data_IF_474044385743
#
_entry.id   IF_474044385743
#
_cell.length_a   1.000
_cell.length_b   1.000
_cell.length_c   1.000
_cell.angle_alpha   90.00
_cell.angle_beta   90.00
_cell.angle_gamma   90.00
#
_symmetry.space_group_name_H-M   'P 1'
#
loop_
_entity.id
_entity.type
_entity.pdbx_description
1 polymer ?
#
# COMPACT_ATOMS: atom_id res chain seq x y z
N UNK A 1 -30.61 28.35 18.57
CA UNK A 1 -29.71 29.56 18.62
C UNK A 1 -29.13 29.30 16.90
N UNK A 2 -29.50 29.88 16.18
CA UNK A 2 -28.79 30.27 14.90
C UNK A 2 -27.81 31.54 14.88
N UNK A 3 -26.59 31.18 14.89
CA UNK A 3 -25.46 31.86 15.32
C UNK A 3 -25.23 32.72 13.33
N UNK A 4 -25.40 33.89 13.27
CA UNK A 4 -24.99 34.32 11.90
C UNK A 4 -24.25 34.18 11.63
N UNK A 5 -23.57 34.07 10.58
CA UNK A 5 -22.43 33.81 9.69
C UNK A 5 -21.37 32.95 10.44
N UNK A 6 -21.41 31.68 10.63
CA UNK A 6 -20.78 30.72 11.20
C UNK A 6 -20.07 30.23 10.26
N UNK A 7 -20.91 29.93 8.97
CA UNK A 7 -20.31 29.25 8.05
C UNK A 7 -19.14 30.07 7.89
N UNK A 8 -19.24 31.36 7.19
CA UNK A 8 -18.05 32.44 7.20
C UNK A 8 -16.90 32.42 8.04
N UNK A 9 -17.42 32.64 9.44
CA UNK A 9 -16.55 32.25 10.27
C UNK A 9 -15.76 31.20 10.38
N UNK A 10 -16.88 29.81 10.69
CA UNK A 10 -15.51 29.03 10.17
C UNK A 10 -14.63 28.60 9.69
N UNK A 11 -15.14 28.74 8.46
CA UNK A 11 -13.86 28.72 7.19
C UNK A 11 -12.62 29.39 7.52
N UNK A 12 -13.24 30.91 8.13
CA UNK A 12 -11.89 31.88 8.40
C UNK A 12 -11.39 31.07 9.44
N UNK A 13 -11.58 30.74 10.39
CA UNK A 13 -10.92 30.39 11.50
C UNK A 13 -10.32 28.42 11.38
N UNK A 14 -10.76 27.87 10.37
CA UNK A 14 -9.95 26.41 9.82
C UNK A 14 -8.76 27.02 9.45
N UNK A 15 -8.05 28.05 9.01
CA UNK A 15 -6.69 28.22 8.17
C UNK A 15 -6.07 29.08 9.99
N UNK A 16 -6.90 29.21 11.08
CA UNK A 16 -6.42 29.49 11.91
C UNK A 16 -6.21 28.70 13.72
N UNK A 17 -6.57 27.54 12.76
CA UNK A 17 -6.77 26.51 14.33
C UNK A 17 -5.47 26.43 15.09
N UNK A 18 -4.33 26.76 15.33
CA UNK A 18 -3.28 26.98 16.13
C UNK A 18 -3.55 28.42 17.32
N UNK A 19 -4.04 28.98 16.15
CA UNK A 19 -3.79 30.47 17.16
C UNK A 19 -5.20 30.69 18.23
N UNK A 20 -6.41 29.72 17.22
CA UNK A 20 -7.66 29.64 17.88
C UNK A 20 -7.37 29.11 19.13
N UNK A 21 -7.04 27.52 19.34
CA UNK A 21 -6.14 26.46 20.48
C UNK A 21 -5.39 27.07 21.60
N UNK A 22 -4.69 28.01 21.17
CA UNK A 22 -3.61 28.96 21.90
C UNK A 22 -4.58 30.06 23.04
N UNK A 23 -5.57 30.73 22.65
CA UNK A 23 -6.55 31.10 23.64
C UNK A 23 -6.77 30.72 24.95
N UNK A 24 -5.93 30.97 25.90
CA UNK A 24 -6.10 30.63 27.54
C UNK A 24 -7.48 30.99 28.01
N UNK A 25 -8.64 29.95 28.09
CA UNK A 25 -9.50 31.00 28.90
C UNK A 25 -9.48 31.32 30.43
N UNK A 26 -10.25 32.61 31.30
CA UNK A 26 -9.45 32.42 32.42
C UNK A 26 -9.91 31.49 32.62
N UNK A 27 -9.39 31.20 34.35
CA UNK A 27 -8.96 30.35 35.42
C UNK A 27 -8.99 28.87 35.18
N UNK A 28 -8.84 28.07 34.12
CA UNK A 28 -8.52 26.95 33.42
C UNK A 28 -7.53 27.00 33.01
N UNK A 29 -7.06 25.36 32.47
CA UNK A 29 -5.12 25.30 31.97
C UNK A 29 -5.43 25.72 30.81
N UNK A 30 -4.28 25.77 30.59
CA UNK A 30 -3.41 26.17 29.14
C UNK A 30 -4.17 25.75 27.90
N UNK A 31 -4.10 24.29 27.93
CA UNK A 31 -4.69 23.34 26.85
C UNK A 31 -6.21 22.94 27.24
N UNK A 32 -6.96 23.63 27.54
CA UNK A 32 -8.13 23.46 28.20
C UNK A 32 -9.36 23.52 26.92
N UNK A 33 -8.54 24.07 25.55
CA UNK A 33 -9.45 24.40 24.40
C UNK A 33 -9.25 23.12 23.41
N UNK A 34 -8.29 22.62 24.11
CA UNK A 34 -7.56 21.36 23.25
C UNK A 34 -8.36 19.70 24.11
N UNK A 35 -7.88 19.80 25.21
CA UNK A 35 -8.26 19.07 26.02
C UNK A 35 -9.95 18.62 26.56
N UNK A 36 -10.25 19.73 26.61
CA UNK A 36 -11.88 19.79 27.38
C UNK A 36 -12.65 20.34 25.73
N UNK A 37 -12.65 21.39 25.17
CA UNK A 37 -13.80 21.97 24.64
C UNK A 37 -13.68 21.36 23.43
N UNK A 38 -12.86 20.73 22.32
CA UNK A 38 -12.39 19.56 21.42
C UNK A 38 -12.91 18.10 22.03
N UNK A 39 -12.43 17.93 23.52
CA UNK A 39 -12.36 16.43 23.72
C UNK A 39 -11.76 15.67 22.97
N UNK A 40 -10.56 15.98 22.88
CA UNK A 40 -9.39 15.45 21.76
C UNK A 40 -9.20 13.77 21.84
N UNK A 41 -9.41 13.12 23.25
CA UNK A 41 -9.11 12.16 23.62
C UNK A 41 -10.48 11.34 23.10
N UNK A 42 -11.59 12.00 23.32
CA UNK A 42 -12.82 11.58 22.79
C UNK A 42 -13.18 11.79 21.45
N UNK A 43 -12.59 12.67 21.24
CA UNK A 43 -12.89 13.01 19.48
C UNK A 43 -11.87 12.36 18.39
N UNK A 44 -10.86 12.48 18.81
CA UNK A 44 -10.25 11.89 17.86
C UNK A 44 -9.58 10.93 18.45
N UNK A 45 -9.60 10.30 19.26
CA UNK A 45 -9.06 8.99 20.25
C UNK A 45 -10.66 8.08 20.00
N UNK A 46 -11.64 8.73 19.41
CA UNK A 46 -12.56 7.61 19.48
C UNK A 46 -12.52 6.26 18.70
N UNK A 47 -12.72 4.97 18.70
CA UNK A 47 -12.70 3.58 18.72
C UNK A 47 -13.17 3.53 17.43
N UNK A 48 -14.47 4.27 17.11
CA UNK A 48 -15.69 4.04 16.70
C UNK A 48 -15.25 4.22 14.92
N UNK A 49 -14.33 5.41 15.05
CA UNK A 49 -13.81 5.94 13.83
C UNK A 49 -13.48 5.11 13.36
N UNK A 50 -13.62 4.43 11.63
CA UNK A 50 -13.16 3.97 10.66
C UNK A 50 -11.97 4.28 10.06
N UNK A 51 -10.78 3.85 9.72
CA UNK A 51 -9.94 4.46 8.96
C UNK A 51 -10.32 4.75 7.24
N UNK A 52 -10.40 5.68 6.71
CA UNK A 52 -10.47 6.37 5.69
C UNK A 52 -9.76 5.42 4.72
N UNK A 53 -9.80 5.33 3.01
CA UNK A 53 -8.81 5.01 2.31
C UNK A 53 -7.70 5.64 2.03
N UNK A 54 -6.95 6.43 2.60
CA UNK A 54 -6.08 7.15 2.52
C UNK A 54 -5.24 6.27 3.50
N UNK A 55 -5.74 5.88 4.78
CA UNK A 55 -5.05 5.27 5.91
C UNK A 55 -4.99 3.96 5.36
N UNK A 56 -5.57 3.28 4.79
CA UNK A 56 -5.54 1.86 4.29
C UNK A 56 -4.82 1.94 3.26
N UNK A 57 -4.30 2.69 2.37
CA UNK A 57 -3.83 2.28 1.45
C UNK A 57 -2.32 2.90 2.10
N UNK A 58 -2.02 3.58 3.03
CA UNK A 58 -0.97 3.94 3.78
C UNK A 58 -0.49 2.37 4.19
N UNK A 59 -1.60 2.06 4.77
CA UNK A 59 -1.08 0.72 5.58
C UNK A 59 -0.54 -0.36 4.77
N UNK A 60 -1.23 -0.54 3.25
CA UNK A 60 -1.05 -1.48 2.17
C UNK A 60 0.85 -0.89 1.46
N UNK A 61 1.32 0.33 2.04
CA UNK A 61 1.88 0.62 1.13
C UNK A 61 2.71 0.23 2.04
N UNK A 62 2.84 0.55 3.65
CA UNK A 62 4.07 -0.29 4.46
C UNK A 62 3.83 -1.94 4.85
N UNK A 63 2.86 -2.89 4.40
CA UNK A 63 2.71 -4.21 4.45
C UNK A 63 3.77 -4.57 3.00
N UNK A 64 3.86 -3.90 1.80
CA UNK A 64 4.61 -3.78 1.07
C UNK A 64 6.33 -3.59 1.34
N UNK A 65 6.10 -2.92 2.15
CA UNK A 65 7.72 -2.83 2.31
C UNK A 65 8.05 -1.14 1.86
N UNK A 66 7.38 -0.02 1.23
CA UNK A 66 7.57 1.19 0.78
C UNK A 66 7.64 2.08 1.89
N UNK A 67 6.58 1.95 2.35
CA UNK A 67 6.34 3.22 3.60
C UNK A 67 6.99 2.73 4.92
N UNK A 68 8.55 2.66 4.99
CA UNK A 68 9.21 2.51 6.01
C UNK A 68 9.41 3.67 7.18
N UNK A 69 9.05 5.02 7.04
CA UNK A 69 8.67 5.58 8.10
C UNK A 69 7.12 6.47 7.61
N UNK A 70 7.36 7.12 8.56
CA UNK A 70 5.59 8.27 8.27
C UNK A 70 5.80 9.04 9.42
N UNK A 71 5.70 10.11 9.37
CA UNK A 71 5.66 11.64 10.11
C UNK A 71 4.40 12.10 10.01
N UNK A 72 4.06 11.70 11.24
CA UNK A 72 2.71 13.00 11.48
C UNK A 72 2.18 14.03 12.43
N UNK A 73 1.49 14.59 12.53
CA UNK A 73 1.35 15.57 13.12
C UNK A 73 -0.61 15.29 13.71
N UNK A 74 -0.84 14.79 12.77
CA UNK A 74 -2.76 13.68 13.43
C UNK A 74 -2.23 13.31 15.07
N UNK A 75 -3.40 13.91 15.74
CA UNK A 75 -4.32 12.83 16.80
C UNK A 75 -4.46 11.78 17.17
N UNK A 76 -5.09 11.54 15.83
CA UNK A 76 -6.06 10.02 15.50
C UNK A 76 -5.17 8.83 15.59
N UNK A 77 -5.79 7.79 16.04
CA UNK A 77 -4.92 6.55 15.68
C UNK A 77 -5.39 5.55 14.12
N UNK A 78 -6.23 6.95 12.85
CA UNK A 78 -6.54 5.75 12.17
C UNK A 78 -5.65 4.89 11.53
N UNK A 79 -4.28 5.45 10.84
CA UNK A 79 -3.18 4.80 10.52
C UNK A 79 -2.86 3.56 11.46
N UNK A 80 -2.39 3.04 12.57
CA UNK A 80 -2.38 2.34 13.77
C UNK A 80 -3.57 1.61 13.50
N UNK A 81 -4.48 1.63 13.12
CA UNK A 81 -5.62 1.08 13.48
C UNK A 81 -5.73 0.24 12.01
N UNK A 82 -5.37 0.80 10.73
CA UNK A 82 -5.50 0.52 9.33
C UNK A 82 -4.63 -0.76 9.42
N UNK A 83 -3.72 -0.40 10.23
CA UNK A 83 -2.35 -1.69 10.44
C UNK A 83 -2.53 -2.48 11.11
N UNK A 84 -3.40 -2.86 11.99
CA UNK A 84 -3.98 -3.52 12.96
C UNK A 84 -4.87 -4.43 12.25
N UNK A 85 -6.44 -4.01 11.18
CA UNK A 85 -6.83 -4.21 10.95
C UNK A 85 -6.44 -5.41 9.38
N UNK A 86 -5.38 -4.90 8.71
CA UNK A 86 -4.84 -5.14 7.63
C UNK A 86 -4.05 -6.68 8.14
N UNK A 87 -2.85 -6.26 9.07
CA UNK A 87 -1.96 -7.32 9.24
C UNK A 87 -2.24 -8.63 9.86
N UNK A 88 -3.81 -8.55 10.38
CA UNK A 88 -4.29 -9.57 11.35
C UNK A 88 -3.14 -10.04 12.36
N UNK A 89 -2.73 -9.15 13.01
CA UNK A 89 -2.15 -9.50 14.70
C UNK A 89 -0.40 -9.40 14.18
N UNK A 90 0.32 -9.57 12.80
CA UNK A 90 1.49 -9.45 12.45
C UNK A 90 1.88 -7.85 13.05
N UNK A 91 3.26 -7.76 13.90
CA UNK A 91 3.66 -6.40 14.30
C UNK A 91 4.30 -5.90 12.77
N UNK A 92 3.53 -5.06 12.35
CA UNK A 92 3.67 -4.62 10.93
C UNK A 92 4.32 -3.04 11.53
N UNK A 93 4.08 -2.64 12.42
CA UNK A 93 4.27 -0.90 12.66
C UNK A 93 4.86 -0.75 14.10
N UNK A 94 5.83 -0.13 14.17
CA UNK A 94 6.03 0.75 15.36
C UNK A 94 5.38 2.00 15.39
N UNK A 95 4.94 2.35 16.56
CA UNK A 95 3.97 3.85 16.69
C UNK A 95 5.35 4.55 17.59
N UNK A 96 5.25 6.04 17.44
CA UNK A 96 6.47 6.53 18.17
C UNK A 96 5.65 7.76 18.38
N UNK A 97 5.77 8.22 19.94
CA UNK A 97 5.06 9.86 20.09
C UNK A 97 6.29 9.20 21.07
N UNK A 98 6.91 9.57 22.04
CA UNK A 98 7.47 9.50 23.51
C UNK A 98 9.17 9.33 22.78
N UNK A 99 9.93 9.72 23.77
CA UNK A 99 11.17 10.12 22.97
C UNK A 99 11.95 8.60 22.95
N UNK A 100 11.34 8.00 24.40
CA UNK A 100 11.83 6.82 24.55
C UNK A 100 11.45 5.01 23.70
N UNK A 101 10.59 5.63 22.78
CA UNK A 101 9.67 5.03 21.91
C UNK A 101 10.60 4.54 20.66
N UNK A 102 11.45 5.84 20.40
CA UNK A 102 12.72 5.42 19.51
C UNK A 102 13.87 4.47 19.60
N UNK A 103 14.02 4.22 21.39
CA UNK A 103 14.85 2.88 21.38
C UNK A 103 14.47 1.62 21.18
N UNK A 104 12.70 1.03 20.69
CA UNK A 104 12.85 -0.35 20.73
C UNK A 104 13.27 -0.51 19.01
N UNK A 105 13.01 -1.64 18.72
CA UNK A 105 13.92 -2.10 17.03
C UNK A 105 12.48 -1.96 16.51
N UNK A 106 13.22 -1.41 14.86
CA UNK A 106 12.65 -0.50 14.10
C UNK A 106 11.50 -2.02 13.06
N UNK A 107 9.99 -1.46 13.31
CA UNK A 107 9.36 -2.70 12.62
C UNK A 107 9.05 -2.00 11.05
N UNK A 108 8.43 -2.71 10.16
CA UNK A 108 8.55 -2.80 8.62
C UNK A 108 8.30 -1.09 8.38
N UNK A 109 6.86 -0.49 9.20
CA UNK A 109 6.80 0.59 8.95
C UNK A 109 7.04 1.32 10.50
N UNK A 110 7.43 2.73 10.56
CA UNK A 110 7.56 3.17 12.09
C UNK A 110 6.77 4.68 11.66
N UNK A 111 5.73 4.53 12.35
CA UNK A 111 5.18 5.93 12.76
C UNK A 111 5.23 6.79 14.01
N UNK A 112 6.40 8.12 13.06
CA UNK A 112 6.23 9.29 14.53
C UNK A 112 5.12 10.29 14.44
N UNK A 113 4.81 10.35 15.45
CA UNK A 113 3.37 11.28 15.78
C UNK A 113 4.11 12.26 16.89
N UNK A 114 4.36 13.20 16.48
CA UNK A 114 5.37 14.58 16.85
C UNK A 114 4.49 15.59 17.28
N UNK A 115 2.83 15.36 17.02
CA UNK A 115 2.07 16.15 17.80
C UNK A 115 1.30 15.51 18.75
N UNK A 116 1.77 14.30 19.01
CA UNK A 116 1.13 13.13 20.25
C UNK A 116 0.47 12.78 19.79
N UNK A 117 -0.34 11.88 20.26
CA UNK A 117 -1.50 10.92 20.31
C UNK A 117 -2.60 10.84 20.50
N UNK A 118 -3.58 10.91 20.13
CA UNK A 118 -5.56 11.01 21.43
C UNK A 118 -5.49 9.41 21.93
N UNK A 119 -5.45 8.73 20.91
CA UNK A 119 -5.57 7.37 21.79
C UNK A 119 -4.93 6.76 22.68
N UNK A 120 -3.83 7.41 22.70
CA UNK A 120 -2.67 6.74 23.58
C UNK A 120 -2.73 8.23 25.11
N UNK A 121 -3.22 9.72 24.62
CA UNK A 121 -3.95 9.99 25.75
C UNK A 121 -5.16 10.19 26.42
N UNK A 122 -5.67 9.15 25.81
CA UNK A 122 -6.99 8.39 26.15
C UNK A 122 -7.23 7.64 27.33
N UNK A 123 -5.80 6.85 27.11
CA UNK A 123 -5.42 5.36 27.89
C UNK A 123 -4.52 5.93 29.25
N UNK A 124 -3.83 6.95 28.97
CA UNK A 124 -2.89 7.27 30.36
C UNK A 124 -2.54 8.69 30.04
N UNK A 125 -3.51 9.38 30.56
CA UNK A 125 -3.49 11.24 30.31
C UNK A 125 -2.31 11.50 30.76
N UNK A 126 -1.54 11.07 32.25
CA UNK A 126 -0.75 11.29 32.62
C UNK A 126 0.95 11.39 31.70
N UNK A 127 0.91 10.46 31.09
CA UNK A 127 2.34 10.41 29.88
C UNK A 127 1.74 11.13 28.93
N UNK A 128 0.61 10.98 27.83
CA UNK A 128 0.55 11.26 26.34
C UNK A 128 0.03 12.80 26.46
N UNK A 129 -1.24 13.06 27.54
CA UNK A 129 -2.08 14.11 27.29
C UNK A 129 -0.37 15.79 27.59
N UNK A 130 0.69 15.70 28.21
CA UNK A 130 1.40 16.91 28.11
C UNK A 130 2.24 16.63 26.14
N UNK A 131 1.87 15.50 25.80
CA UNK A 131 2.82 15.56 24.61
C UNK A 131 1.50 15.96 23.43
N UNK A 132 0.75 15.88 23.52
CA UNK A 132 -0.40 17.02 22.46
C UNK A 132 0.09 18.26 22.37
N UNK A 133 0.26 18.56 21.01
CA UNK A 133 0.73 19.77 20.74
C UNK A 133 -0.28 20.09 19.28
N UNK A 134 -1.08 21.57 19.66
CA UNK A 134 -2.12 21.86 18.65
C UNK A 134 -1.83 23.71 18.69
N UNK A 135 -1.46 24.23 19.79
CA UNK A 135 -1.23 25.31 20.44
C UNK A 135 -0.38 26.09 19.50
N UNK A 136 -0.61 27.35 18.99
CA UNK A 136 0.38 28.54 18.43
C UNK A 136 1.65 28.22 18.80
N UNK A 137 1.66 28.43 20.22
CA UNK A 137 2.75 28.74 21.33
C UNK A 137 3.24 27.11 21.50
N UNK A 138 2.91 26.23 21.34
CA UNK A 138 3.58 24.89 21.51
C UNK A 138 4.39 24.33 19.94
N UNK A 139 3.69 24.36 18.48
CA UNK A 139 3.91 24.40 17.68
C UNK A 139 5.32 25.54 17.61
N UNK A 140 5.29 26.72 17.70
CA UNK A 140 6.70 27.31 16.99
C UNK A 140 7.49 27.45 18.15
N UNK A 141 6.82 26.77 19.58
CA UNK A 141 8.30 26.54 20.47
C UNK A 141 8.41 24.67 20.69
N UNK A 142 8.30 24.18 19.70
CA UNK A 142 8.40 22.40 19.68
C UNK A 142 9.58 22.25 19.69
N UNK A 143 10.50 23.02 18.89
CA UNK A 143 11.63 22.62 18.69
C UNK A 143 13.18 22.94 19.69
N UNK A 144 12.39 23.82 20.71
CA UNK A 144 13.06 23.96 21.26
C UNK A 144 13.25 23.90 22.69
N UNK A 145 11.99 22.56 23.22
CA UNK A 145 11.87 21.88 23.92
C UNK A 145 12.50 20.39 24.49
N UNK A 146 13.18 20.64 25.63
CA UNK A 146 14.33 19.28 25.47
C UNK A 146 13.80 18.51 25.37
N UNK A 147 12.44 17.97 25.98
CA UNK A 147 11.68 16.70 26.15
C UNK A 147 11.20 16.43 24.73
N UNK A 148 11.55 17.31 23.37
CA UNK A 148 11.59 16.49 21.95
C UNK A 148 12.35 16.24 21.53
N UNK A 149 13.87 16.51 22.00
CA UNK A 149 15.13 17.19 21.04
C UNK A 149 15.14 15.67 20.62
N UNK A 150 14.77 14.70 21.11
CA UNK A 150 15.13 12.65 20.76
C UNK A 150 14.12 12.62 19.05
N UNK A 151 13.05 13.33 19.51
CA UNK A 151 11.94 13.13 18.40
C UNK A 151 12.56 14.25 17.12
N UNK A 152 12.98 15.51 17.54
CA UNK A 152 13.72 16.46 16.68
C UNK A 152 14.72 16.05 15.59
N UNK A 153 15.54 15.44 16.48
CA UNK A 153 16.95 14.91 15.64
C UNK A 153 16.57 13.67 14.72
N UNK A 154 15.35 12.88 15.09
CA UNK A 154 15.64 11.87 14.50
C UNK A 154 14.39 12.39 13.03
N UNK A 155 13.46 12.88 13.30
CA UNK A 155 12.57 13.83 12.10
C UNK A 155 13.96 14.69 10.82
N UNK A 156 14.89 14.87 11.44
CA UNK A 156 15.66 16.21 10.68
C UNK A 156 16.51 14.65 9.76
N UNK A 157 16.84 13.46 10.97
CA UNK A 157 17.82 12.33 9.97
C UNK A 157 17.10 11.72 8.94
N UNK A 158 15.60 11.36 8.99
CA UNK A 158 15.04 10.73 8.03
C UNK A 158 14.84 12.07 6.77
N UNK A 159 14.60 13.20 6.96
CA UNK A 159 14.77 14.34 6.52
C UNK A 159 15.31 13.88 5.29
N UNK A 160 16.52 14.54 5.85
CA UNK A 160 18.02 14.25 5.16
C UNK A 160 18.02 13.09 4.83
N UNK A 161 17.86 11.70 5.04
CA UNK A 161 18.65 10.53 4.07
C UNK A 161 17.00 10.09 3.42
N UNK A 162 16.18 10.63 3.15
CA UNK A 162 14.81 10.29 2.48
C UNK A 162 13.98 11.26 1.69
N UNK A 163 13.41 11.06 0.28
CA UNK A 163 12.16 11.76 -0.21
C UNK A 163 11.84 12.01 0.25
N UNK A 164 11.09 12.98 0.15
CA UNK A 164 9.33 12.84 1.04
C UNK A 164 8.35 13.08 -0.03
N UNK A 165 7.46 12.50 0.46
CA UNK A 165 5.84 12.44 -0.13
C UNK A 165 5.09 13.63 0.96
N UNK A 166 4.49 14.17 0.43
CA UNK A 166 3.22 15.39 1.28
C UNK A 166 2.26 14.94 0.61
N UNK A 167 1.07 14.73 2.15
CA UNK A 167 -0.14 14.42 1.96
C UNK A 167 -0.70 15.29 2.82
N UNK A 168 -1.69 15.34 1.91
CA UNK A 168 -3.22 16.98 2.98
C UNK A 168 -2.57 18.52 3.03
N UNK A 169 -2.72 19.10 4.30
CA UNK A 169 -2.24 19.87 4.79
C UNK A 169 -0.98 19.85 5.57
N UNK A 170 0.06 18.94 5.13
CA UNK A 170 1.35 18.55 6.22
C UNK A 170 2.19 19.41 5.94
N UNK A 171 2.24 20.81 5.69
CA UNK A 171 3.62 21.90 5.71
C UNK A 171 2.95 23.02 6.27
N UNK A 172 1.82 23.14 6.86
CA UNK A 172 1.11 24.15 7.18
C UNK A 172 2.04 24.67 9.05
N UNK A 173 2.25 23.80 9.26
CA UNK A 173 2.64 23.52 10.92
C UNK A 173 4.02 24.33 10.72
N UNK A 174 4.58 25.33 11.06
CA UNK A 174 5.95 26.16 11.32
C UNK A 174 7.03 24.81 12.32
N UNK A 175 6.70 24.19 12.66
CA UNK A 175 7.44 22.84 13.11
C UNK A 175 8.11 22.36 11.96
N UNK A 176 7.56 21.39 11.40
CA UNK A 176 8.04 20.88 10.64
C UNK A 176 8.46 21.29 9.56
N UNK A 177 8.63 22.67 8.90
CA UNK A 177 8.93 23.44 8.33
C UNK A 177 10.15 23.75 8.64
N UNK A 178 10.61 23.70 9.97
CA UNK A 178 11.78 23.89 10.57
C UNK A 178 12.46 22.94 10.65
N UNK A 179 12.10 21.55 10.90
CA UNK A 179 12.39 20.35 10.74
C UNK A 179 13.35 20.28 9.32
N UNK A 180 12.34 20.62 8.09
CA UNK A 180 13.15 20.31 6.82
C UNK A 180 14.40 21.99 6.60
N UNK A 181 14.04 22.55 7.42
CA UNK A 181 15.42 23.83 7.25
C UNK A 181 16.59 23.61 7.92
N UNK A 182 16.66 22.66 8.98
CA UNK A 182 17.54 21.74 9.85
C UNK A 182 18.27 20.67 8.70
N UNK A 183 17.35 19.98 8.30
CA UNK A 183 17.80 19.01 7.41
C UNK A 183 18.61 19.42 5.87
N UNK A 184 18.15 20.34 5.45
CA UNK A 184 19.02 21.37 4.49
C UNK A 184 20.24 21.27 5.03
N UNK A 185 20.11 22.24 6.11
CA UNK A 185 21.36 23.16 6.56
C UNK A 185 22.89 22.03 7.13
N UNK A 186 22.07 20.21 7.50
CA UNK A 186 22.81 19.14 7.52
C UNK A 186 23.30 18.60 6.18
N UNK A 187 22.63 18.62 5.05
CA UNK A 187 22.77 18.09 4.09
C UNK A 187 21.84 18.35 2.99
N UNK A 188 22.24 19.41 2.15
CA UNK A 188 21.25 19.76 0.97
C UNK A 188 21.13 18.82 0.21
N UNK A 189 20.27 18.96 -0.43
CA UNK A 189 19.23 18.18 -1.45
C UNK A 189 19.71 18.68 -2.52
N UNK A 190 20.57 18.39 -3.47
CA UNK A 190 20.80 19.23 -4.92
C UNK A 190 19.87 19.21 -5.78
N UNK A 191 19.95 20.17 -6.54
CA UNK A 191 19.11 20.41 -7.96
C UNK A 191 19.71 20.77 -9.14
N UNK A 192 19.27 20.04 -10.28
CA UNK A 192 18.65 19.02 -10.39
C UNK A 192 18.46 18.02 -9.51
N UNK A 193 17.91 16.98 -9.03
CA UNK A 193 17.60 16.22 -8.30
C UNK A 193 16.45 14.64 -8.67
N UNK A 194 17.07 13.40 -8.94
CA UNK A 194 15.86 12.24 -9.53
C UNK A 194 16.48 11.03 -8.90
N UNK A 195 15.18 10.68 -7.98
CA UNK A 195 14.08 11.80 -7.32
C UNK A 195 14.21 12.93 -6.93
N UNK A 196 13.17 13.74 -7.07
CA UNK A 196 12.67 14.96 -6.46
C UNK A 196 12.62 14.60 -4.80
N UNK A 197 13.68 15.76 -3.98
CA UNK A 197 13.87 15.31 -2.72
C UNK A 197 12.32 15.48 -2.38
N UNK A 198 11.23 16.43 -2.57
CA UNK A 198 9.82 16.18 -1.95
C UNK A 198 9.10 16.90 -3.21
N UNK A 199 7.87 15.70 -3.30
CA UNK A 199 6.70 15.70 -3.96
C UNK A 199 5.33 16.11 -2.94
N UNK A 200 4.39 16.62 -3.31
CA UNK A 200 3.49 17.13 -2.44
C UNK A 200 2.13 16.57 -3.35
N UNK A 201 1.26 16.22 -2.94
CA UNK A 201 -0.16 15.54 -3.61
C UNK A 201 -0.85 16.48 -3.10
N UNK A 202 -1.24 17.00 -4.01
CA UNK A 202 -1.86 18.84 -4.77
C UNK A 202 -2.54 18.62 -5.82
N UNK A 203 -3.88 19.93 -6.25
CA UNK A 203 -4.11 20.30 -7.40
C UNK A 203 -2.91 21.54 -7.86
N UNK A 204 -2.96 22.06 -7.03
CA UNK A 204 -1.45 23.19 -6.77
C UNK A 204 -0.69 23.49 -5.62
N UNK A 205 0.29 23.92 -6.18
CA UNK A 205 1.45 24.41 -4.61
C UNK A 205 0.89 25.65 -4.22
N UNK A 206 0.56 25.25 -2.30
CA UNK A 206 0.30 26.76 -1.98
C UNK A 206 1.26 27.12 -1.30
N UNK A 207 0.73 28.73 -0.81
CA UNK A 207 2.24 29.35 -0.33
C UNK A 207 2.80 28.68 1.02
N UNK A 208 2.78 27.51 1.41
CA UNK A 208 3.59 27.13 2.46
C UNK A 208 4.32 26.13 1.98
N UNK A 209 3.30 25.48 0.51
CA UNK A 209 4.72 24.64 -0.37
C UNK A 209 5.75 25.12 -0.84
N UNK A 210 5.34 26.32 -1.41
CA UNK A 210 6.49 27.37 -2.07
C UNK A 210 7.16 27.81 -1.24
N UNK A 211 6.81 28.57 0.06
CA UNK A 211 7.99 28.56 1.47
C UNK A 211 8.98 27.64 1.59
N UNK A 212 7.99 26.23 1.93
CA UNK A 212 9.19 25.14 1.79
C UNK A 212 10.20 24.64 0.78
N UNK A 213 9.72 25.05 -0.37
CA UNK A 213 10.75 24.31 -1.99
C UNK A 213 11.94 25.67 -1.54
N UNK A 214 11.64 27.00 -1.26
CA UNK A 214 12.15 28.11 -1.12
C UNK A 214 13.31 27.67 -0.33
N UNK A 215 12.95 27.25 1.30
CA UNK A 215 13.78 26.91 2.07
C UNK A 215 14.69 25.72 1.91
N UNK A 216 14.32 24.88 1.11
CA UNK A 216 15.26 23.64 0.88
C UNK A 216 16.16 23.87 -0.35
N UNK A 217 16.09 24.27 -1.24
CA UNK A 217 16.76 24.84 -2.52
C UNK A 217 17.51 26.17 -2.28
N UNK A 218 17.09 26.78 -1.75
CA UNK A 218 17.90 28.10 -1.52
C UNK A 218 18.02 28.68 -3.00
N UNK A 219 19.92 29.10 -2.76
CA UNK A 219 20.01 29.93 -4.48
C UNK A 219 19.60 28.94 -5.41
N UNK A 220 19.51 27.69 -5.44
CA UNK A 220 19.20 26.69 -6.61
C UNK A 220 17.35 27.25 -6.92
N UNK A 221 16.48 27.97 -5.90
CA UNK A 221 15.35 28.59 -5.96
C UNK A 221 15.25 29.65 -6.93
N UNK A 222 15.96 30.07 -7.68
CA UNK A 222 16.16 31.32 -8.36
C UNK A 222 15.40 31.68 -9.40
N UNK A 223 14.97 33.07 -9.78
CA UNK A 223 14.05 32.82 -11.13
C UNK A 223 13.98 32.03 -12.35
N UNK A 224 15.32 31.38 -12.72
CA UNK A 224 15.57 30.92 -13.35
C UNK A 224 14.96 29.19 -13.40
N UNK A 225 15.14 29.37 -12.22
CA UNK A 225 14.88 27.47 -11.59
C UNK A 225 13.19 26.99 -10.85
N UNK A 226 12.85 28.48 -10.55
CA UNK A 226 11.36 28.48 -9.36
C UNK A 226 10.57 27.65 -10.52
N UNK A 227 10.44 27.43 -11.74
CA UNK A 227 9.29 27.06 -12.37
C UNK A 227 9.36 25.51 -12.51
N UNK A 228 10.61 24.99 -13.15
CA UNK A 228 11.13 24.06 -13.18
C UNK A 228 11.12 22.92 -11.62
N UNK A 229 11.64 23.47 -10.90
CA UNK A 229 11.42 22.86 -9.37
C UNK A 229 9.67 22.73 -8.80
N UNK A 230 9.31 24.11 -9.24
CA UNK A 230 7.89 24.01 -8.46
C UNK A 230 6.77 22.35 -9.07
N UNK A 231 7.26 22.69 -10.75
CA UNK A 231 6.80 21.49 -11.71
C UNK A 231 6.90 20.39 -11.37
N UNK A 232 7.94 20.04 -10.94
CA UNK A 232 8.95 18.53 -10.62
C UNK A 232 8.81 18.52 -9.15
N UNK A 233 7.82 19.19 -8.21
CA UNK A 233 7.53 19.08 -6.60
C UNK A 233 6.03 18.63 -6.86
N UNK A 234 5.51 19.27 -7.80
CA UNK A 234 3.93 18.73 -7.62
C UNK A 234 3.59 17.87 -8.55
N UNK A 235 2.78 16.80 -7.89
CA UNK A 235 1.85 15.40 -8.03
C UNK A 235 0.42 15.97 -8.40
N UNK A 236 -0.03 16.20 -8.90
CA UNK A 236 -2.04 16.89 -9.20
C UNK A 236 -2.79 15.90 -9.04
N UNK A 237 -2.70 15.12 -7.89
CA UNK A 237 -3.55 14.58 -7.23
C UNK A 237 -3.95 14.51 -6.07
N UNK A 238 -4.94 14.20 -5.17
CA UNK A 238 -5.11 14.74 -3.58
C UNK A 238 -4.68 13.12 -3.48
N UNK A 239 -4.70 12.83 -1.85
CA UNK A 239 -4.50 11.65 -1.04
C UNK A 239 -5.12 10.58 -1.63
N UNK A 240 -6.57 10.95 -1.68
CA UNK A 240 -7.58 9.69 -2.12
C UNK A 240 -7.78 8.99 -3.58
N UNK A 241 -7.04 9.81 -4.42
CA UNK A 241 -6.93 9.75 -5.65
C UNK A 241 -5.66 8.69 -5.80
N UNK A 242 -4.49 9.49 -5.09
CA UNK A 242 -3.21 9.05 -5.31
C UNK A 242 -2.38 7.96 -4.60
N UNK A 243 -3.33 7.67 -3.21
CA UNK A 243 -2.58 6.38 -2.67
C UNK A 243 -2.93 5.05 -3.43
N UNK A 244 -4.30 5.01 -3.76
CA UNK A 244 -4.75 3.74 -4.36
C UNK A 244 -4.10 3.39 -5.87
N UNK A 245 -3.79 4.37 -6.32
CA UNK A 245 -3.30 4.29 -7.65
C UNK A 245 -1.36 4.01 -7.48
N UNK A 246 -1.02 4.67 -6.50
CA UNK A 246 0.67 3.74 -5.89
C UNK A 246 0.05 2.81 -5.77
N UNK A 247 -0.70 1.74 -4.73
CA UNK A 247 -0.81 0.72 -4.11
C UNK A 247 -0.72 0.05 -5.68
N UNK A 248 -1.95 0.00 -6.28
CA UNK A 248 -1.69 -0.72 -7.95
C UNK A 248 -0.16 -0.28 -8.33
N UNK A 249 0.11 0.97 -8.84
CA UNK A 249 1.48 1.11 -9.48
C UNK A 249 2.71 0.14 -8.64
N UNK A 250 2.55 -0.08 -7.71
CA UNK A 250 3.51 -0.55 -6.91
C UNK A 250 3.20 -2.43 -6.70
N UNK A 251 2.22 -2.89 -6.54
CA UNK A 251 1.87 -4.19 -6.99
C UNK A 251 2.06 -4.88 -8.44
N UNK A 252 1.99 -3.53 -9.25
CA UNK A 252 2.78 -3.88 -10.54
C UNK A 252 4.09 -3.66 -11.21
N UNK A 253 4.34 -2.82 -10.72
CA UNK A 253 6.19 -2.97 -10.80
C UNK A 253 6.70 -4.13 -9.72
N UNK A 254 6.44 -4.55 -8.49
CA UNK A 254 6.67 -5.64 -7.81
C UNK A 254 6.66 -7.03 -9.40
N UNK A 255 5.32 -7.18 -9.78
CA UNK A 255 4.85 -8.13 -10.46
C UNK A 255 6.04 -8.11 -11.50
N UNK A 256 6.16 -6.90 -12.38
CA UNK A 256 7.18 -6.44 -13.74
C UNK A 256 8.61 -7.13 -13.04
N UNK A 257 8.93 -6.77 -12.16
CA UNK A 257 10.48 -6.88 -11.60
C UNK A 257 10.64 -8.43 -11.44
N UNK A 258 9.27 -9.35 -10.85
CA UNK A 258 9.71 -10.44 -10.67
C UNK A 258 9.82 -11.17 -11.40
N UNK A 259 9.07 -11.14 -12.90
CA UNK A 259 9.13 -11.75 -14.19
C UNK A 259 10.55 -10.89 -14.97
N UNK A 260 10.89 -10.23 -14.42
CA UNK A 260 12.59 -9.95 -14.63
C UNK A 260 13.60 -10.59 -13.60
N UNK A 261 13.59 -10.95 -13.20
CA UNK A 261 14.10 -11.90 -12.00
C UNK A 261 14.06 -13.50 -12.77
N UNK A 262 13.26 -13.82 -13.37
CA UNK A 262 13.05 -15.20 -13.46
C UNK A 262 13.26 -15.33 -15.47
N UNK A 263 13.05 -14.38 -15.82
CA UNK A 263 13.85 -14.02 -17.26
C UNK A 263 14.94 -13.19 -17.55
N UNK A 264 16.04 -13.12 -16.55
CA UNK A 264 16.87 -12.35 -16.97
C UNK A 264 17.65 -12.57 -18.01
N UNK A 265 17.43 -13.44 -18.96
CA UNK A 265 18.30 -14.25 -20.32
C UNK A 265 17.35 -13.88 -21.47
N UNK A 266 15.96 -13.02 -21.00
CA UNK A 266 15.15 -12.71 -21.79
C UNK A 266 16.22 -10.89 -22.40
N UNK A 267 15.58 -11.02 -23.95
CA UNK A 267 15.63 -9.31 -23.93
C UNK A 267 14.57 -8.37 -23.45
N UNK A 268 15.06 -6.96 -23.63
CA UNK A 268 14.62 -6.20 -23.12
C UNK A 268 12.90 -6.48 -23.78
N UNK A 269 12.95 -6.30 -24.74
CA UNK A 269 11.88 -6.24 -25.62
C UNK A 269 10.67 -7.27 -25.58
N UNK A 270 11.50 -9.02 -24.62
CA UNK A 270 10.71 -9.99 -24.86
C UNK A 270 10.39 -9.61 -23.32
N UNK A 271 11.05 -9.21 -22.79
CA UNK A 271 10.43 -8.81 -21.07
C UNK A 271 9.19 -7.71 -21.35
N UNK A 272 9.21 -6.49 -21.96
CA UNK A 272 8.22 -5.92 -22.20
C UNK A 272 6.62 -6.34 -22.46
N UNK A 273 6.82 -7.38 -23.28
CA UNK A 273 5.34 -7.95 -23.75
C UNK A 273 5.06 -8.40 -22.86
N UNK A 274 5.48 -9.19 -21.44
CA UNK A 274 4.96 -9.62 -19.76
C UNK A 274 3.87 -8.28 -19.22
N UNK A 275 5.21 -7.46 -19.22
CA UNK A 275 5.01 -6.38 -18.62
C UNK A 275 3.34 -5.24 -19.01
N UNK A 276 3.53 -5.69 -20.32
CA UNK A 276 2.10 -5.14 -20.95
C UNK A 276 1.17 -5.86 -20.27
N UNK A 277 1.16 -7.45 -20.38
CA UNK A 277 -0.12 -8.08 -19.97
C UNK A 277 -0.08 -7.82 -18.87
N UNK A 278 0.45 -7.36 -17.62
CA UNK A 278 0.44 -7.01 -16.12
C UNK A 278 -0.27 -5.60 -16.11
N UNK A 279 0.49 -4.55 -16.86
CA UNK A 279 -0.41 -3.33 -17.40
C UNK A 279 -1.70 -3.04 -17.56
N UNK A 280 -1.89 -4.05 -18.46
CA UNK A 280 -3.45 -4.12 -19.36
C UNK A 280 -4.41 -4.76 -17.83
N UNK A 281 -4.17 -5.95 -17.09
CA UNK A 281 -4.72 -6.29 -16.29
C UNK A 281 -5.18 -4.95 -15.03
N UNK A 282 -3.84 -4.47 -14.27
CA UNK A 282 -3.71 -3.22 -13.45
C UNK A 282 -4.83 -2.05 -13.76
N UNK A 283 -4.71 -1.74 -15.60
CA UNK A 283 -5.40 -0.83 -15.94
C UNK A 283 -7.08 -1.03 -15.71
N UNK A 284 -7.38 -2.63 -16.46
CA UNK A 284 -8.57 -2.75 -16.34
C UNK A 284 -9.19 -2.23 -14.66
N UNK A 285 -8.48 -3.53 -13.67
CA UNK A 285 -8.74 -3.52 -12.20
C UNK A 285 -9.07 -1.31 -11.99
N UNK A 286 -7.84 -0.99 -12.38
CA UNK A 286 -8.35 0.71 -11.92
C UNK A 286 -9.45 1.39 -12.78
N UNK A 287 -9.70 1.01 -14.20
CA UNK A 287 -11.05 1.35 -14.65
C UNK A 287 -12.35 0.97 -13.82
N UNK A 288 -12.40 -0.12 -13.01
CA UNK A 288 -13.98 -0.44 -11.60
C UNK A 288 -13.85 0.61 -10.48
N UNK A 289 -12.78 1.26 -10.20
CA UNK A 289 -12.91 2.51 -9.35
C UNK A 289 -13.62 3.64 -10.19
N UNK A 290 -13.93 4.17 -11.22
CA UNK A 290 -14.58 5.16 -11.89
C UNK A 290 -16.29 4.71 -11.56
N UNK A 291 -16.62 3.39 -11.63
CA UNK A 291 -17.77 2.86 -11.30
C UNK A 291 -18.11 2.87 -10.30
N UNK A 292 -17.39 2.09 -9.19
CA UNK A 292 -17.44 1.79 -7.60
C UNK A 292 -17.35 2.61 -6.84
N UNK A 293 -16.64 3.58 -7.47
CA UNK A 293 -16.20 4.53 -6.21
C UNK A 293 -14.85 4.01 -5.51
N UNK A 294 -13.89 4.86 -4.82
CA UNK A 294 -12.78 4.70 -4.71
C UNK A 294 -12.63 4.06 -3.38
N UNK A 295 -13.88 4.45 -2.12
CA UNK A 295 -14.00 3.63 -1.08
C UNK A 295 -14.11 1.80 -1.37
N UNK A 296 -14.96 1.78 -1.82
CA UNK A 296 -15.64 0.20 -2.47
C UNK A 296 -14.08 -0.35 -3.13
N UNK A 297 -13.89 0.18 -4.37
CA UNK A 297 -12.85 -0.05 -4.94
C UNK A 297 -11.38 -0.89 -3.73
N UNK A 298 -11.06 0.13 -2.91
CA UNK A 298 -9.88 0.19 -1.77
C UNK A 298 -10.41 -1.37 -1.52
N UNK A 299 -11.58 -1.51 -0.69
CA UNK A 299 -12.07 -2.16 0.29
C UNK A 299 -11.67 -3.74 -0.34
N UNK A 300 -12.55 -3.79 -1.86
CA UNK A 300 -12.34 -5.13 -2.51
C UNK A 300 -11.00 -5.44 -3.14
N UNK A 301 -10.26 -4.72 -3.45
CA UNK A 301 -8.90 -4.69 -3.96
C UNK A 301 -8.69 -5.18 -2.64
N UNK A 302 -8.11 -4.78 -1.11
CA UNK A 302 -7.49 -5.30 -0.17
C UNK A 302 -7.98 -6.71 0.26
N UNK A 303 -9.31 -7.25 -0.16
CA UNK A 303 -9.84 -8.63 0.24
C UNK A 303 -9.82 -9.51 -1.01
N UNK A 304 -9.50 -9.05 -2.17
CA UNK A 304 -8.79 -9.83 -3.56
C UNK A 304 -7.10 -10.15 -3.41
N UNK A 305 -6.77 -9.19 -2.82
CA UNK A 305 -5.24 -9.51 -3.08
C UNK A 305 -4.93 -10.11 -1.37
N UNK A 306 -5.80 -10.00 -0.61
CA UNK A 306 -5.34 -11.00 1.12
C UNK A 306 -5.74 -12.43 0.51
N UNK A 307 -6.97 -12.42 0.11
CA UNK A 307 -7.49 -14.03 -0.04
C UNK A 307 -6.67 -14.54 -1.48
N UNK A 308 -6.47 -13.86 -2.36
CA UNK A 308 -5.84 -14.54 -3.18
C UNK A 308 -4.27 -14.80 -2.94
N UNK A 309 -3.36 -14.12 -1.69
CA UNK A 309 -2.24 -14.79 -1.89
C UNK A 309 -2.76 -15.81 -0.41
N UNK A 310 -3.42 -15.60 -0.01
CA UNK A 310 -4.26 -16.90 1.03
C UNK A 310 -4.02 -18.24 0.81
N UNK A 311 -4.69 -18.18 -0.25
CA UNK A 311 -4.79 -19.19 -1.47
C UNK A 311 -3.77 -19.78 -2.09
N UNK A 312 -2.46 -19.03 -2.92
CA UNK A 312 -1.29 -19.00 -2.98
C UNK A 312 -0.24 -19.64 -2.41
N UNK A 313 -0.03 -19.04 -1.01
CA UNK A 313 0.88 -19.38 -0.47
C UNK A 313 0.21 -20.49 0.71
N UNK A 314 -0.70 -21.00 1.17
CA UNK A 314 -0.99 -21.63 2.03
C UNK A 314 -2.31 -22.57 1.38
N UNK A 315 -2.94 -22.33 0.29
CA UNK A 315 -3.89 -23.39 -0.25
C UNK A 315 -5.41 -23.13 0.72
N UNK A 316 -5.65 -22.19 1.47
CA UNK A 316 -6.65 -21.63 2.99
C UNK A 316 -7.19 -20.36 2.25
N UNK A 317 -8.67 -20.31 2.69
CA UNK A 317 -8.75 -19.04 2.78
C UNK A 317 -8.75 -18.30 3.86
N UNK A 318 -8.40 -16.51 3.86
CA UNK A 318 -8.42 -15.90 5.14
C UNK A 318 -8.74 -16.08 6.51
N UNK A 319 -8.20 -16.79 7.84
CA UNK A 319 -8.90 -16.78 8.37
C UNK A 319 -9.73 -15.84 9.71
N UNK A 320 -9.65 -14.97 9.13
CA UNK A 320 -10.25 -13.52 10.23
C UNK A 320 -11.55 -13.04 8.88
N UNK A 321 -12.40 -13.11 9.42
CA UNK A 321 -13.50 -12.48 9.17
C UNK A 321 -13.84 -10.69 8.26
N UNK A 322 -12.36 -10.61 9.02
CA UNK A 322 -12.15 -8.45 8.32
C UNK A 322 -11.05 -9.02 7.73
N UNK A 323 -11.09 -7.73 6.52
CA UNK A 323 -10.29 -7.43 5.39
C UNK A 323 -9.21 -7.82 5.81
N UNK A 324 -8.41 -8.78 5.27
CA UNK A 324 -6.70 -9.31 6.08
C UNK A 324 -5.98 -8.68 4.35
N UNK A 325 -4.78 -7.96 4.49
CA UNK A 325 -4.05 -7.91 3.28
C UNK A 325 -2.83 -8.55 3.44
N UNK A 326 -2.13 -8.90 2.45
CA UNK A 326 -0.91 -10.46 2.03
C UNK A 326 -0.30 -9.41 1.16
N UNK A 327 1.07 -8.54 1.11
CA UNK A 327 1.64 -8.29 0.26
C UNK A 327 2.35 -9.44 -0.57
N UNK A 328 2.64 -9.03 -1.89
CA UNK A 328 3.25 -9.67 -2.45
C UNK A 328 4.58 -9.93 -2.46
N UNK A 329 5.11 -8.91 -1.92
CA UNK A 329 6.47 -9.34 -1.82
C UNK A 329 6.82 -8.24 0.19
N UNK A 330 7.70 -8.75 0.87
CA UNK A 330 7.76 -7.83 2.01
C UNK A 330 9.05 -7.01 1.92
N UNK A 331 9.49 -6.87 0.53
CA UNK A 331 10.60 -6.64 0.33
C UNK A 331 10.88 -5.56 -0.86
N UNK A 332 11.03 -3.99 -0.60
CA UNK A 332 10.91 -3.20 -2.00
C UNK A 332 11.79 -3.41 -2.98
N UNK A 333 11.38 -3.26 -4.21
CA UNK A 333 11.37 -3.41 -5.71
C UNK A 333 13.16 -3.22 -5.83
N UNK A 334 13.35 -2.33 -5.40
CA UNK A 334 14.91 -2.59 -5.55
C UNK A 334 16.16 -3.31 -4.79
N UNK A 335 15.69 -3.92 -4.01
CA UNK A 335 16.10 -5.24 -3.50
C UNK A 335 15.69 -6.73 -3.74
N UNK A 336 14.62 -6.28 -4.65
CA UNK A 336 14.33 -8.04 -4.73
C UNK A 336 14.98 -9.11 -5.15
N UNK A 337 16.32 -8.55 -6.23
CA UNK A 337 16.81 -9.43 -6.44
C UNK A 337 18.09 -10.13 -5.18
N UNK A 338 17.93 -9.53 -4.30
CA UNK A 338 19.17 -9.84 -2.97
C UNK A 338 17.95 -10.52 -1.69
N UNK A 339 17.16 -10.56 -1.96
CA UNK A 339 15.82 -11.27 -1.59
C UNK A 339 15.97 -12.67 -1.75
N UNK A 340 16.30 -13.86 -0.52
CA UNK A 340 16.27 -14.97 -0.47
C UNK A 340 15.51 -16.02 -0.41
N UNK A 341 14.41 -15.32 -0.42
CA UNK A 341 12.81 -16.08 -0.18
C UNK A 341 12.12 -16.06 -0.95
N UNK A 342 12.50 -14.95 -2.34
CA UNK A 342 12.18 -15.42 -3.84
C UNK A 342 12.29 -16.75 -4.78
N UNK A 343 13.29 -17.46 -4.27
CA UNK A 343 13.56 -18.90 -5.01
C UNK A 343 12.77 -19.76 -4.59
N UNK A 344 12.24 -20.11 -3.31
CA UNK A 344 11.24 -20.89 -2.69
C UNK A 344 10.01 -19.82 -2.80
N UNK A 345 9.71 -18.50 -2.60
CA UNK A 345 7.97 -18.44 -2.37
C UNK A 345 7.08 -19.20 -3.60
N UNK A 346 7.68 -19.42 -4.92
CA UNK A 346 6.72 -19.34 -6.46
C UNK A 346 6.47 -17.83 -6.65
N UNK A 347 6.60 -17.00 -6.20
CA UNK A 347 5.91 -15.53 -6.61
C UNK A 347 6.69 -14.90 -7.72
N UNK A 348 7.38 -15.02 -8.46
CA UNK A 348 8.21 -15.15 -9.66
C UNK A 348 7.58 -15.85 -10.49
N UNK A 349 7.02 -17.12 -10.48
CA UNK A 349 6.22 -17.64 -11.33
C UNK A 349 4.65 -16.91 -11.23
N UNK A 350 4.34 -16.89 -10.23
CA UNK A 350 2.84 -16.62 -10.49
C UNK A 350 2.80 -14.92 -10.62
N UNK A 351 3.98 -14.13 -11.16
CA UNK A 351 4.54 -13.18 -11.44
C UNK A 351 3.89 -13.06 -13.50
N UNK A 352 4.53 -14.37 -13.83
CA UNK A 352 4.37 -14.36 -15.33
C UNK A 352 2.97 -14.93 -15.74
N UNK A 353 2.68 -15.72 -14.33
CA UNK A 353 1.36 -16.48 -14.72
C UNK A 353 0.50 -15.32 -15.18
N UNK A 354 0.39 -14.15 -14.14
CA UNK A 354 -0.53 -12.79 -14.07
C UNK A 354 -0.43 -12.26 -15.33
N UNK A 355 1.10 -12.10 -16.23
CA UNK A 355 1.45 -11.55 -17.01
C UNK A 355 1.00 -12.02 -18.38
N UNK A 356 1.23 -13.47 -18.57
CA UNK A 356 0.23 -14.45 -19.37
C UNK A 356 -1.08 -14.33 -19.92
N UNK A 357 -1.94 -14.48 -18.45
CA UNK A 357 -3.62 -14.06 -18.37
C UNK A 357 -3.63 -12.26 -19.14
N UNK A 358 -2.63 -11.33 -18.83
CA UNK A 358 -2.85 -9.97 -19.26
C UNK A 358 -2.40 -10.43 -20.62
N UNK A 359 -1.30 -10.88 -21.21
CA UNK A 359 -1.50 -11.01 -22.67
C UNK A 359 -2.68 -11.52 -23.49
N UNK A 360 -3.17 -12.50 -23.10
CA UNK A 360 -4.06 -13.10 -23.55
C UNK A 360 -5.71 -12.48 -23.37
N UNK A 361 -5.81 -11.61 -22.07
CA UNK A 361 -6.96 -10.44 -22.04
C UNK A 361 -6.47 -9.33 -23.46
N UNK A 362 -5.31 -9.01 -24.12
CA UNK A 362 -5.22 -7.92 -24.73
C UNK A 362 -5.57 -8.70 -25.85
N UNK A 363 -5.40 -9.94 -26.32
CA UNK A 363 -5.09 -9.66 -28.02
C UNK A 363 -6.04 -11.63 -28.15
N UNK A 364 -6.12 -12.36 -27.26
CA UNK A 364 -7.03 -13.32 -27.78
C UNK A 364 -8.77 -13.38 -27.17
N UNK A 365 -9.15 -12.37 -26.69
CA UNK A 365 -10.60 -12.21 -26.37
C UNK A 365 -11.07 -12.82 -25.41
N UNK A 366 -9.80 -12.99 -24.50
CA UNK A 366 -10.47 -12.88 -23.27
C UNK A 366 -10.86 -12.41 -21.76
N UNK A 367 -11.63 -12.42 -21.07
CA UNK A 367 -11.26 -11.35 -20.18
C UNK A 367 -11.48 -11.91 -18.93
N UNK A 368 -10.71 -11.36 -17.82
CA UNK A 368 -10.62 -11.09 -16.72
C UNK A 368 -11.46 -10.49 -15.62
N UNK A 369 -12.31 -11.43 -14.73
CA UNK A 369 -13.35 -11.00 -13.89
C UNK A 369 -12.94 -11.53 -12.20
N UNK A 370 -12.97 -10.49 -11.30
CA UNK A 370 -12.79 -10.98 -9.80
C UNK A 370 -14.30 -12.06 -9.81
N UNK A 371 -14.13 -12.65 -8.71
CA UNK A 371 -14.82 -13.91 -8.60
C UNK A 371 -16.67 -13.71 -8.51
N UNK A 372 -17.55 -13.97 -9.30
CA UNK A 372 -18.87 -13.64 -9.20
C UNK A 372 -19.41 -13.78 -8.20
N UNK A 373 -20.66 -12.81 -7.59
CA UNK A 373 -21.75 -13.46 -6.49
C UNK A 373 -22.45 -14.61 -6.85
N UNK A 374 -22.09 -15.46 -5.73
CA UNK A 374 -22.78 -16.92 -5.55
C UNK A 374 -22.05 -17.63 -6.61
N UNK A 375 -21.03 -17.85 -6.93
CA UNK A 375 -19.75 -18.93 -7.15
C UNK A 375 -19.50 -19.75 -6.10
N UNK A 376 -19.85 -21.04 -6.07
CA UNK A 376 -19.89 -21.77 -4.83
C UNK A 376 -18.34 -22.26 -4.44
N UNK A 377 -16.96 -22.22 -5.23
CA UNK A 377 -15.90 -22.18 -5.21
C UNK A 377 -15.45 -21.37 -5.94
N UNK A 378 -15.43 -19.73 -5.51
CA UNK A 378 -14.49 -18.82 -6.27
C UNK A 378 -13.13 -18.92 -6.43
N UNK A 379 -12.28 -18.90 -7.29
CA UNK A 379 -10.38 -19.04 -7.46
C UNK A 379 -10.56 -17.68 -7.30
N UNK A 380 -8.89 -17.06 -7.26
CA UNK A 380 -8.40 -16.05 -7.12
C UNK A 380 -9.24 -14.98 -7.93
N UNK A 381 -9.62 -15.42 -9.10
CA UNK A 381 -10.51 -14.54 -10.32
C UNK A 381 -11.00 -16.00 -11.20
N UNK A 382 -11.98 -15.31 -12.03
CA UNK A 382 -12.57 -16.28 -13.37
C UNK A 382 -12.21 -15.40 -14.64
N UNK A 383 -11.39 -16.25 -15.42
CA UNK A 383 -11.13 -16.42 -16.92
C UNK A 383 -12.52 -17.02 -17.59
N UNK A 384 -13.05 -15.88 -18.89
CA UNK A 384 -13.71 -15.86 -20.05
C UNK A 384 -13.49 -15.95 -20.89
N UNK A 385 -13.62 -16.83 -21.68
CA UNK A 385 -13.20 -17.75 -23.08
C UNK A 385 -14.24 -17.95 -24.27
N UNK A 386 -15.41 -17.07 -24.92
CA UNK A 386 -16.40 -17.45 -25.89
C UNK A 386 -17.48 -17.55 -24.55
N UNK A 387 -17.69 -18.95 -24.71
CA UNK A 387 -18.78 -19.41 -23.76
C UNK A 387 -17.90 -20.02 -22.29
N UNK A 388 -16.96 -20.04 -22.67
CA UNK A 388 -16.50 -21.19 -21.44
C UNK A 388 -15.87 -19.93 -19.87
N UNK A 389 -16.04 -20.33 -18.81
CA UNK A 389 -15.42 -19.61 -17.46
C UNK A 389 -14.93 -20.82 -16.73
N UNK A 390 -13.71 -20.40 -16.39
CA UNK A 390 -13.15 -20.85 -15.72
C UNK A 390 -12.67 -20.47 -14.22
N UNK A 391 -12.47 -20.85 -13.04
CA UNK A 391 -12.15 -20.13 -11.56
C UNK A 391 -10.66 -20.86 -12.08
N UNK A 392 -9.79 -19.66 -11.93
CA UNK A 392 -8.61 -19.79 -11.87
C UNK A 392 -7.55 -19.55 -10.34
N UNK A 393 -6.95 -20.61 -9.96
CA UNK A 393 -6.77 -20.55 -8.75
C UNK A 393 -4.87 -20.41 -8.75
N UNK A 394 -4.16 -19.94 -7.58
CA UNK A 394 -2.94 -19.85 -7.96
C UNK A 394 -2.39 -21.02 -6.71
N UNK A 395 -0.91 -21.51 -6.52
CA UNK A 395 -0.18 -22.25 -5.89
C UNK A 395 1.09 -22.40 -5.82
N UNK A 396 1.53 -21.45 -4.57
CA UNK A 396 2.86 -21.53 -4.81
C UNK A 396 3.66 -23.20 -4.32
N UNK A 397 3.22 -23.76 -3.78
CA UNK A 397 3.79 -24.98 -4.09
C UNK A 397 2.44 -26.53 -3.80
N UNK A 398 2.88 -27.24 -4.26
CA UNK A 398 2.76 -28.94 -4.33
C UNK A 398 1.67 -29.06 -2.91
N UNK A 399 1.91 -28.21 -1.92
CA UNK A 399 1.73 -28.48 -0.36
C UNK A 399 0.36 -27.40 -0.27
N UNK A 400 0.66 -26.01 -1.10
CA UNK A 400 -0.66 -25.59 -1.12
C UNK A 400 -1.81 -25.69 -1.86
N UNK A 401 -1.10 -26.46 -3.37
CA UNK A 401 -2.52 -27.09 -3.82
C UNK A 401 -2.84 -27.91 -3.61
N UNK A 402 -2.62 -29.22 -3.08
CA UNK A 402 -3.10 -29.95 -1.82
C UNK A 402 -4.06 -29.74 -0.94
N UNK A 403 -3.42 -28.76 -0.25
CA UNK A 403 -4.60 -27.29 0.73
C UNK A 403 -5.35 -27.22 0.09
N UNK A 404 -5.00 -26.34 -0.67
CA UNK A 404 -6.86 -26.12 -1.84
C UNK A 404 -8.29 -27.25 -2.32
N UNK A 405 -7.30 -28.29 -2.70
CA UNK A 405 -8.19 -29.72 -2.78
C UNK A 405 -8.70 -30.58 -1.37
N UNK A 406 -7.74 -30.52 -0.47
CA UNK A 406 -8.29 -30.77 1.06
C UNK A 406 -8.77 -30.34 1.97
N UNK A 407 -8.98 -28.91 1.57
CA UNK A 407 -10.03 -27.58 2.47
C UNK A 407 -11.38 -27.81 1.45
N UNK A 408 -11.42 -28.77 -0.03
CA UNK A 408 -12.66 -28.17 -0.40
C UNK A 408 -12.89 -27.06 -1.32
N UNK A 409 -11.74 -26.32 -1.30
CA UNK A 409 -12.02 -24.87 -2.52
C UNK A 409 -11.63 -25.31 -3.62
N UNK A 410 -11.48 -26.32 -4.05
CA UNK A 410 -11.74 -26.71 -5.31
C UNK A 410 -11.76 -28.14 -5.62
N UNK A 411 -12.81 -28.56 -6.21
CA UNK A 411 -12.84 -30.18 -6.48
C UNK A 411 -12.28 -30.48 -8.15
N UNK A 412 -11.71 -31.90 -7.86
CA UNK A 412 -11.52 -32.87 -8.90
C UNK A 412 -12.48 -32.66 -10.25
N UNK A 413 -13.29 -32.40 -10.56
CA UNK A 413 -14.42 -32.11 -11.26
C UNK A 413 -15.16 -30.73 -11.45
N UNK A 414 -14.34 -29.62 -11.18
CA UNK A 414 -14.67 -28.06 -11.33
C UNK A 414 -14.10 -27.72 -12.08
N UNK A 415 -14.87 -27.04 -12.72
CA UNK A 415 -14.39 -26.09 -14.50
C UNK A 415 -13.41 -25.30 -13.56
N UNK A 416 -12.32 -25.73 -12.97
CA UNK A 416 -11.22 -24.93 -12.49
C UNK A 416 -10.25 -24.96 -13.17
N UNK A 417 -8.78 -24.15 -12.63
CA UNK A 417 -7.73 -24.52 -13.21
C UNK A 417 -6.75 -23.81 -12.16
N UNK A 418 -6.17 -24.94 -11.88
CA UNK A 418 -5.13 -24.56 -10.60
C UNK A 418 -3.54 -24.30 -11.67
N UNK A 419 -3.02 -23.20 -11.30
CA UNK A 419 -1.44 -22.84 -12.04
C UNK A 419 -0.76 -22.84 -10.44
N UNK A 420 0.23 -23.95 -10.91
CA UNK A 420 1.56 -24.44 -9.85
C UNK A 420 2.99 -23.20 -10.64
N UNK A 421 2.97 -22.62 -9.20
CA UNK A 421 4.57 -22.19 -9.53
C UNK A 421 5.77 -23.20 -9.98
N UNK A 422 5.86 -24.00 -9.32
CA UNK A 422 6.90 -25.18 -9.55
C UNK A 422 5.89 -26.60 -10.06
N UNK A 423 6.82 -27.65 -9.80
CA UNK A 423 6.84 -28.68 -10.93
C UNK A 423 5.39 -28.90 -10.37
N UNK A 424 4.28 -29.76 -11.09
CA UNK A 424 3.28 -30.71 -9.88
C UNK A 424 3.69 -32.11 -9.73
N UNK A 425 3.76 -32.46 -8.79
CA UNK A 425 4.20 -33.76 -8.19
C UNK A 425 3.48 -34.59 -8.68
N UNK A 426 4.26 -35.72 -9.33
CA UNK A 426 3.78 -37.15 -9.87
C UNK A 426 2.37 -37.84 -8.87
N UNK A 427 1.38 -37.85 -9.24
CA UNK A 427 0.32 -39.14 -8.45
C UNK A 427 0.58 -39.53 -7.82
N UNK A 428 0.79 -39.97 -6.65
CA UNK A 428 0.97 -41.32 -5.94
C UNK A 428 -0.04 -41.96 -6.05
N UNK A 429 0.35 -43.24 -6.95
CA UNK A 429 -0.30 -45.09 -7.16
C UNK A 429 -1.10 -44.99 -5.77
N UNK A 430 -2.34 -44.70 -6.41
CA UNK A 430 -3.17 -45.33 -5.31
C UNK A 430 -4.09 -46.18 -5.62
N UNK A 431 -3.53 -47.83 -5.05
CA UNK A 431 -4.43 -49.21 -5.66
C UNK A 431 -5.50 -49.22 -6.44
N UNK A 432 -6.12 -49.80 -7.05
CA UNK A 432 -6.47 -50.50 -8.45
C UNK A 432 -7.83 -49.38 -8.37
N UNK A 433 -7.50 -48.57 -9.85
CA UNK A 433 -8.28 -47.79 -10.39
C UNK A 433 -9.40 -48.39 -10.70
N UNK A 434 -10.58 -48.09 -10.68
CA UNK A 434 -11.56 -48.32 -11.58
C UNK A 434 -11.17 -48.47 -13.14
N UNK A 435 -12.36 -49.45 -13.82
CA UNK A 435 -11.73 -49.48 -15.65
C UNK A 435 -12.11 -48.54 -16.36
N UNK A 436 -10.52 -48.09 -17.03
CA UNK A 436 -10.62 -46.75 -18.01
C UNK A 436 -11.80 -46.98 -18.85
N UNK A 437 -12.30 -45.52 -18.54
CA UNK A 437 -13.19 -45.15 -19.20
C UNK A 437 -13.58 -43.49 -19.17
N UNK A 438 -14.16 -43.09 -20.17
CA UNK A 438 -14.38 -41.34 -20.35
C UNK A 438 -15.51 -41.32 -19.61
N UNK A 439 -15.25 -40.69 -18.67
CA UNK A 439 -16.12 -40.22 -17.82
C UNK A 439 -17.03 -38.84 -18.65
N UNK A 440 -16.58 -37.85 -18.90
CA UNK A 440 -17.43 -37.03 -19.96
C UNK A 440 -17.30 -35.80 -18.82
N UNK A 441 -17.01 -35.71 -17.62
CA UNK A 441 -16.99 -34.63 -16.83
C UNK A 441 -15.50 -34.00 -16.92
N UNK A 442 -15.86 -32.58 -17.01
CA UNK A 442 -14.87 -31.46 -16.95
C UNK A 442 -13.50 -31.77 -15.91
N UNK A 443 -12.25 -32.39 -15.99
CA UNK A 443 -11.53 -32.52 -15.35
C UNK A 443 -10.84 -31.07 -14.28
N UNK A 444 -10.42 -30.58 -13.17
CA UNK A 444 -9.71 -29.95 -12.85
C UNK A 444 -8.76 -30.16 -13.36
N UNK A 445 -7.99 -28.72 -14.49
CA UNK A 445 -6.93 -28.77 -14.92
C UNK A 445 -5.61 -28.51 -14.32
N UNK A 446 -4.42 -28.52 -14.74
CA UNK A 446 -3.43 -27.95 -13.96
C UNK A 446 -2.49 -28.06 -14.64
N UNK A 447 -1.72 -26.57 -14.29
CA UNK A 447 -0.82 -26.43 -15.46
C UNK A 447 0.67 -25.80 -14.30
N UNK A 448 1.77 -26.23 -14.99
CA UNK A 448 2.79 -25.85 -14.02
C UNK A 448 3.70 -24.87 -15.07
N UNK A 449 3.31 -23.43 -14.09
CA UNK A 449 4.56 -22.10 -14.68
C UNK A 449 6.08 -22.64 -14.87
N UNK A 450 7.15 -23.45 -14.41
CA UNK A 450 7.88 -23.91 -14.22
C UNK A 450 8.12 -24.62 -15.59
N UNK A 451 7.34 -25.59 -15.54
CA UNK A 451 7.39 -26.63 -16.67
C UNK A 451 6.95 -25.69 -18.03
N UNK A 452 6.42 -24.27 -18.38
CA UNK A 452 5.91 -23.64 -19.03
C UNK A 452 6.87 -23.19 -19.59
N UNK A 453 7.98 -22.61 -18.44
CA UNK A 453 8.52 -21.64 -19.21
C UNK A 453 10.18 -22.48 -19.31
N UNK A 454 10.32 -23.93 -19.16
CA UNK A 454 11.27 -24.49 -19.41
C UNK A 454 11.75 -24.89 -21.12
N UNK A 455 12.95 -24.19 -21.06
CA UNK A 455 13.51 -24.36 -22.34
C UNK A 455 12.86 -23.08 -23.18
N UNK A 456 12.20 -22.14 -22.98
CA UNK A 456 11.90 -20.89 -23.65
C UNK A 456 13.11 -19.67 -23.87
N UNK A 457 13.05 -19.34 -24.90
CA UNK A 457 13.94 -18.09 -25.13
C UNK A 457 12.93 -16.94 -25.99
N UNK A 458 11.51 -17.18 -25.64
CA UNK A 458 10.65 -15.48 -26.05
C UNK A 458 9.31 -15.53 -25.69
N UNK A 459 8.64 -14.62 -25.72
CA UNK A 459 7.84 -14.69 -24.83
C UNK A 459 6.02 -14.82 -25.66
N UNK A 460 6.20 -14.71 -27.09
CA UNK A 460 5.41 -15.54 -28.11
C UNK A 460 5.65 -16.90 -28.26
N UNK A 461 6.44 -17.90 -27.86
CA UNK A 461 6.34 -19.13 -27.67
C UNK A 461 5.93 -19.69 -26.27
N UNK A 462 6.39 -18.70 -25.23
CA UNK A 462 6.07 -18.58 -23.89
C UNK A 462 4.36 -19.01 -23.88
N UNK A 463 3.87 -17.72 -24.16
CA UNK A 463 2.13 -17.27 -24.45
C UNK A 463 1.35 -18.40 -25.65
N UNK A 464 2.21 -19.30 -26.45
CA UNK A 464 1.73 -20.41 -27.10
C UNK A 464 1.79 -21.70 -25.97
N UNK A 465 2.88 -21.79 -25.69
CA UNK A 465 2.63 -23.14 -24.78
C UNK A 465 1.79 -22.91 -23.38
N UNK A 466 1.60 -21.58 -22.82
CA UNK A 466 0.70 -21.28 -21.88
C UNK A 466 -0.48 -21.39 -22.20
N UNK A 467 -1.23 -21.31 -23.68
CA UNK A 467 -3.00 -21.26 -23.76
C UNK A 467 -2.80 -22.65 -24.21
N UNK A 468 -1.69 -23.72 -24.84
CA UNK A 468 -1.64 -25.35 -25.01
C UNK A 468 -2.01 -25.99 -24.05
N UNK A 469 -1.55 -25.39 -22.75
CA UNK A 469 -1.43 -26.22 -21.65
C UNK A 469 -2.87 -25.93 -20.53
N UNK A 470 -3.72 -24.70 -20.88
CA UNK A 470 -4.50 -23.82 -20.46
C UNK A 470 -5.56 -24.14 -21.25
N UNK A 471 -5.72 -24.73 -22.52
CA UNK A 471 -6.78 -25.66 -23.39
C UNK A 471 -7.92 -25.44 -22.94
N UNK A 472 -7.69 -23.28 -23.37
CA UNK A 472 -9.08 -22.77 -23.60
C UNK A 472 -9.37 -22.45 -24.98
#
# INVERSE_FOLDING_TARGET
MEWPKFVEITKSLILQYARVLDIAPAGVEADYLVWEAIDVAKTYGDPTTEPDIEHLCIAILMMEGLASDIVSANWDGLVEKAVEQLAGGLPVLRVCVLDEDTRTDGQRGNLYKFHGCAVLAARDEATYRPKLVGRASQINGWANQRSNEVMLSKLIEIVTTKPTLMLGLSAQDSNIQGVFVAAQNRMAWPWPSHPPAFVFSNDKLGPDHKTLLQNVYKDAYSAANREPIELSALLRAYGKSLLPALCLHVAATKLCRLIDLLFEHFSQLERAKLHAGVTALRNQVAATAVTLGKEPFVRSMISFSGRTMSLFLAGKEPHSVGPQYRPISVTPVQHLKADPFLTISGTKELSVGIGLFGICVLGAGWTAEGPAAGTVRPGAFQVRTGTTVLQVFFAASAQSAEQLVGNSLVGLTDEAIVIHSHAIPSPMARAARRAPGRTGLPGLQEVSIAKVCEGITNADDLVRRFREEVAL
#
